data_IF_054494992480
#
_entry.id   IF_054494992480
#
_cell.length_a   1.000
_cell.length_b   1.000
_cell.length_c   1.000
_cell.angle_alpha   90.00
_cell.angle_beta   90.00
_cell.angle_gamma   90.00
#
_symmetry.space_group_name_H-M   'P 1'
#
loop_
_entity.id
_entity.type
_entity.pdbx_description
1 polymer ?
#
# COMPACT_ATOMS: atom_id res chain seq x y z
N UNK A 1 -29.40 -27.36 -8.32
CA UNK A 1 -28.25 -25.58 -9.27
C UNK A 1 -28.31 -24.73 -7.90
N UNK A 2 -29.59 -24.51 -7.86
CA UNK A 2 -29.33 -23.41 -6.08
C UNK A 2 -28.24 -23.54 -5.40
N UNK A 3 -28.07 -24.72 -4.64
CA UNK A 3 -26.73 -25.23 -3.92
C UNK A 3 -25.06 -24.52 -4.66
N UNK A 4 -25.03 -24.88 -6.21
CA UNK A 4 -23.90 -24.44 -6.50
C UNK A 4 -23.67 -22.77 -6.90
N UNK A 5 -24.48 -22.58 -7.21
CA UNK A 5 -24.68 -20.85 -7.35
C UNK A 5 -24.31 -19.96 -6.23
N UNK A 6 -25.21 -20.62 -5.03
CA UNK A 6 -24.99 -19.93 -3.80
C UNK A 6 -23.45 -20.40 -3.01
N UNK A 7 -22.67 -21.57 -3.66
CA UNK A 7 -21.29 -21.13 -3.63
C UNK A 7 -20.45 -20.42 -3.76
N UNK A 8 -20.50 -20.08 -5.34
CA UNK A 8 -20.18 -19.21 -5.96
C UNK A 8 -20.32 -17.75 -5.62
N UNK A 9 -21.78 -17.89 -5.03
CA UNK A 9 -21.86 -15.97 -4.59
C UNK A 9 -21.36 -15.70 -3.62
N UNK A 10 -21.25 -17.16 -2.67
CA UNK A 10 -20.31 -16.97 -1.51
C UNK A 10 -18.37 -16.40 -1.55
N UNK A 11 -18.41 -17.07 -2.58
CA UNK A 11 -16.55 -17.41 -2.60
C UNK A 11 -16.52 -15.75 -3.38
N UNK A 12 -17.12 -15.41 -4.18
CA UNK A 12 -17.39 -13.80 -5.26
C UNK A 12 -17.53 -12.91 -4.03
N UNK A 13 -18.35 -12.94 -3.00
CA UNK A 13 -18.62 -12.15 -2.03
C UNK A 13 -17.97 -11.48 -1.13
N UNK A 14 -16.77 -13.42 -0.60
CA UNK A 14 -15.47 -13.03 0.23
C UNK A 14 -14.38 -12.38 0.03
N UNK A 15 -14.10 -12.59 -1.57
CA UNK A 15 -13.12 -12.47 -2.25
C UNK A 15 -13.25 -10.26 -2.25
N UNK A 16 -14.07 -9.90 -2.95
CA UNK A 16 -14.42 -8.97 -2.48
C UNK A 16 -14.76 -8.25 -1.28
N UNK A 17 -14.83 -9.11 -0.26
CA UNK A 17 -14.52 -7.87 0.89
C UNK A 17 -13.58 -7.67 1.02
N UNK A 18 -12.75 -8.72 0.43
CA UNK A 18 -11.04 -8.59 0.59
C UNK A 18 -10.67 -7.26 -0.21
N UNK A 19 -10.91 -7.25 -1.25
CA UNK A 19 -10.59 -6.36 -2.48
C UNK A 19 -10.84 -5.10 -1.93
N UNK A 20 -12.09 -4.88 -0.92
CA UNK A 20 -12.77 -3.70 -0.60
C UNK A 20 -11.51 -3.36 0.67
N UNK A 21 -11.22 -4.14 1.32
CA UNK A 21 -10.28 -3.77 2.32
C UNK A 21 -8.94 -3.37 2.15
N UNK A 22 -8.36 -3.30 0.61
CA UNK A 22 -7.25 -2.99 0.06
C UNK A 22 -7.74 -1.56 -0.50
N UNK A 23 -8.65 -1.74 -1.05
CA UNK A 23 -9.15 -0.20 -1.42
C UNK A 23 -9.33 1.30 -0.36
N UNK A 24 -9.81 0.63 0.80
CA UNK A 24 -10.21 1.33 2.31
C UNK A 24 -8.27 1.68 2.68
N UNK A 25 -7.77 0.56 3.08
CA UNK A 25 -6.13 1.00 2.84
C UNK A 25 -5.17 2.36 1.98
N UNK A 26 -5.71 1.74 0.43
CA UNK A 26 -4.86 2.97 -0.81
C UNK A 26 -5.38 4.46 -0.03
N UNK A 27 -7.20 4.61 0.64
CA UNK A 27 -7.90 5.66 0.53
C UNK A 27 -7.36 6.15 1.83
N UNK A 28 -6.07 5.16 2.98
CA UNK A 28 -5.88 5.57 3.61
C UNK A 28 -4.33 6.45 3.81
N UNK A 29 -3.75 5.74 2.42
CA UNK A 29 -2.69 6.11 2.44
C UNK A 29 -2.36 7.27 1.43
N UNK A 30 -3.35 7.47 0.89
CA UNK A 30 -3.79 8.93 -0.13
C UNK A 30 -3.94 10.01 1.08
N UNK A 31 -4.67 9.75 1.87
CA UNK A 31 -5.28 10.85 2.46
C UNK A 31 -3.68 10.86 3.66
N UNK A 32 -2.62 10.32 3.84
CA UNK A 32 -1.99 10.54 4.84
C UNK A 32 -1.04 10.87 3.62
N UNK A 33 -0.81 11.12 2.68
CA UNK A 33 0.26 11.56 1.73
C UNK A 33 -0.21 12.80 1.32
N UNK A 34 -1.63 12.80 1.50
CA UNK A 34 -2.00 14.37 1.29
C UNK A 34 -2.19 15.27 2.37
N UNK A 35 -1.96 14.87 3.94
CA UNK A 35 -1.98 15.75 5.10
C UNK A 35 -1.02 16.65 4.99
N UNK A 36 -0.83 17.59 5.74
CA UNK A 36 -0.19 18.73 5.87
C UNK A 36 0.92 18.31 6.77
N UNK A 37 0.94 17.77 7.87
CA UNK A 37 1.46 17.28 9.07
C UNK A 37 2.07 16.20 8.52
N UNK A 38 1.81 15.04 7.71
CA UNK A 38 2.51 14.33 7.12
C UNK A 38 3.40 14.44 6.26
N UNK A 39 3.10 15.31 5.35
CA UNK A 39 3.81 15.98 4.43
C UNK A 39 5.13 16.88 5.24
N UNK A 40 4.85 17.14 6.53
CA UNK A 40 5.64 18.28 7.04
C UNK A 40 6.99 16.84 7.79
N UNK A 41 6.64 16.35 8.38
CA UNK A 41 7.28 15.63 9.66
C UNK A 41 7.42 14.17 8.41
N UNK A 42 7.04 13.79 7.79
CA UNK A 42 7.85 12.26 6.99
C UNK A 42 7.83 12.58 5.76
N UNK A 43 7.47 13.09 4.75
CA UNK A 43 7.91 13.41 3.28
C UNK A 43 9.42 14.76 3.59
N UNK A 44 8.81 15.85 3.70
CA UNK A 44 9.70 17.00 3.82
C UNK A 44 10.83 16.22 5.07
N UNK A 45 10.35 15.81 6.09
CA UNK A 45 11.58 15.76 7.34
C UNK A 45 11.96 14.14 7.41
N UNK A 46 11.91 13.30 7.09
CA UNK A 46 12.54 11.92 6.92
C UNK A 46 12.50 11.33 5.75
N UNK A 47 11.51 11.71 4.46
CA UNK A 47 12.13 11.30 3.00
C UNK A 47 12.97 12.32 1.99
N UNK A 48 13.03 13.41 2.92
CA UNK A 48 14.01 14.47 2.45
C UNK A 48 15.05 14.56 2.96
N UNK A 49 15.07 15.69 3.93
CA UNK A 49 15.88 16.29 4.86
C UNK A 49 16.65 15.20 5.37
N UNK A 50 15.99 13.95 6.05
CA UNK A 50 16.77 13.13 7.08
C UNK A 50 17.66 12.10 5.96
N UNK A 51 17.23 11.76 4.80
CA UNK A 51 18.32 11.33 3.89
C UNK A 51 19.67 12.60 3.03
N UNK A 52 19.70 13.39 3.00
CA UNK A 52 20.45 14.40 2.81
C UNK A 52 21.30 14.26 4.00
N UNK A 53 21.23 14.42 5.67
CA UNK A 53 21.57 14.30 6.39
C UNK A 53 22.44 13.08 7.04
N UNK A 54 21.56 11.92 6.28
CA UNK A 54 22.71 10.61 6.22
C UNK A 54 23.75 10.41 4.94
N UNK A 55 23.48 11.29 4.20
CA UNK A 55 24.52 11.46 2.85
C UNK A 55 26.05 12.40 3.31
N UNK A 56 25.67 13.42 4.06
CA UNK A 56 26.47 13.64 4.67
C UNK A 56 27.36 13.46 6.17
N UNK A 57 26.69 12.68 6.73
CA UNK A 57 27.08 11.88 7.84
C UNK A 57 27.63 10.55 7.27
N UNK A 58 27.66 9.93 6.31
CA UNK A 58 28.51 8.83 5.54
C UNK A 58 30.09 9.65 5.37
N UNK A 59 29.94 10.92 5.08
CA UNK A 59 31.18 11.38 4.68
C UNK A 59 32.05 11.95 5.84
N UNK A 60 31.40 11.64 7.19
CA UNK A 60 32.18 11.85 8.35
C UNK A 60 33.24 11.03 9.11
N UNK A 61 34.10 11.94 9.24
CA UNK A 61 35.44 11.31 9.51
C UNK A 61 35.46 9.93 10.48
N UNK A 62 34.64 10.82 11.56
CA UNK A 62 34.52 9.64 12.74
C UNK A 62 33.12 8.49 12.40
N UNK A 63 32.81 8.23 11.35
CA UNK A 63 31.95 7.18 11.13
C UNK A 63 32.43 6.58 10.04
N UNK A 64 33.32 6.73 9.75
CA UNK A 64 34.28 5.60 8.72
C UNK A 64 34.23 4.42 8.68
N UNK A 65 34.31 3.74 9.96
CA UNK A 65 34.50 2.53 10.14
C UNK A 65 33.20 1.64 9.28
N UNK A 66 33.32 0.44 9.25
CA UNK A 66 32.77 -0.46 8.18
C UNK A 66 31.03 -0.46 8.87
N UNK A 67 31.10 -0.95 10.24
CA UNK A 67 29.81 -1.20 11.16
C UNK A 67 29.60 0.01 11.33
N UNK A 68 29.67 1.42 11.23
CA UNK A 68 29.25 2.39 11.61
C UNK A 68 28.89 2.87 10.11
N UNK A 69 29.00 2.56 8.78
CA UNK A 69 28.63 2.50 7.22
C UNK A 69 27.66 1.89 7.36
N UNK A 70 27.93 0.94 7.39
CA UNK A 70 26.44 -0.28 7.46
C UNK A 70 25.37 0.18 8.03
N UNK A 71 25.70 0.73 9.46
CA UNK A 71 24.28 1.79 10.00
C UNK A 71 23.48 3.10 9.17
N UNK A 72 24.55 3.51 8.85
CA UNK A 72 23.57 4.29 8.04
C UNK A 72 23.39 4.26 6.79
N UNK A 73 23.86 3.31 5.61
CA UNK A 73 23.46 2.67 4.64
C UNK A 73 21.94 1.89 4.89
N UNK A 74 21.65 1.20 6.18
CA UNK A 74 20.54 0.47 6.52
C UNK A 74 19.65 1.55 6.44
N UNK A 75 19.72 2.93 7.47
CA UNK A 75 18.64 3.89 7.29
C UNK A 75 18.37 4.50 6.64
N UNK A 76 19.25 4.49 5.30
CA UNK A 76 19.14 5.10 3.84
C UNK A 76 17.85 4.07 3.30
N UNK A 77 18.59 2.87 3.28
CA UNK A 77 17.36 2.16 2.78
C UNK A 77 16.10 1.74 3.19
N UNK A 78 16.14 2.27 4.78
CA UNK A 78 15.29 2.16 5.56
C UNK A 78 13.69 2.95 4.95
N UNK A 79 14.52 4.36 4.55
CA UNK A 79 13.95 5.56 3.86
C UNK A 79 13.02 4.91 3.05
N UNK A 80 13.75 4.49 1.51
CA UNK A 80 13.97 4.11 0.61
C UNK A 80 12.58 2.67 0.80
N UNK A 81 12.71 1.82 1.30
CA UNK A 81 11.67 0.66 1.45
C UNK A 81 10.53 1.06 1.99
N UNK A 82 10.15 2.15 3.20
CA UNK A 82 9.09 2.57 3.58
C UNK A 82 8.13 3.46 2.53
N UNK A 83 8.96 4.29 1.86
CA UNK A 83 8.37 4.89 0.88
C UNK A 83 7.89 3.76 -0.34
N UNK A 84 8.70 2.91 -0.75
CA UNK A 84 8.17 1.86 -1.26
C UNK A 84 6.71 1.23 -1.02
N UNK A 85 7.05 0.73 0.36
CA UNK A 85 5.52 0.53 0.66
C UNK A 85 4.55 1.43 0.88
N UNK A 86 4.78 2.61 1.01
CA UNK A 86 3.35 3.38 0.41
C UNK A 86 2.58 3.51 -0.61
N UNK A 87 3.97 3.36 -1.89
CA UNK A 87 3.64 3.44 -2.78
C UNK A 87 2.65 2.44 -3.56
N UNK A 88 3.24 0.86 -2.98
CA UNK A 88 2.53 -0.11 -3.36
C UNK A 88 1.18 -0.84 -2.68
N UNK A 89 1.24 0.13 -1.30
CA UNK A 89 -0.45 0.18 -0.84
C UNK A 89 -1.24 0.54 -1.76
N UNK A 90 -0.71 2.54 -2.43
CA UNK A 90 -1.70 2.88 -3.29
C UNK A 90 -2.15 1.98 -4.84
N UNK A 91 -0.92 1.30 -5.33
CA UNK A 91 -0.84 0.68 -6.56
C UNK A 91 -1.98 -0.65 -6.35
N UNK A 92 -1.88 -1.46 -5.04
CA UNK A 92 -2.65 -2.67 -4.75
C UNK A 92 -4.00 -2.47 -4.49
N UNK A 93 -4.25 -0.99 -4.06
CA UNK A 93 -5.80 -0.85 -3.73
C UNK A 93 -6.64 0.36 -5.25
N UNK A 94 -5.44 -0.16 -5.98
CA UNK A 94 -5.89 0.74 -7.19
C UNK A 94 -6.13 -0.34 -8.16
N UNK A 95 -5.51 -2.01 -8.33
CA UNK A 95 -6.05 -3.13 -8.63
C UNK A 95 -7.20 -3.66 -8.12
N UNK A 96 -7.44 -3.53 -6.77
CA UNK A 96 -7.99 -4.10 -5.94
C UNK A 96 -9.78 -3.20 -6.25
N UNK A 97 -9.82 -1.90 -6.87
CA UNK A 97 -10.78 -1.23 -6.87
C UNK A 97 -11.49 -1.74 -8.54
N UNK A 98 -10.46 -2.52 -9.18
CA UNK A 98 -11.17 -2.77 -10.39
C UNK A 98 -12.00 -4.57 -10.45
N UNK A 99 -10.93 -4.70 -9.37
CA UNK A 99 -11.46 -6.53 -8.80
C UNK A 99 -13.05 -6.32 -7.96
N UNK A 100 -12.83 -5.12 -7.54
CA UNK A 100 -14.60 -5.07 -6.66
C UNK A 100 -15.64 -4.46 -7.84
N UNK A 101 -15.68 -4.11 -8.83
CA UNK A 101 -16.41 -3.57 -10.18
C UNK A 101 -16.49 -4.91 -11.12
N UNK A 102 -15.52 -5.59 -11.11
CA UNK A 102 -15.62 -6.84 -11.56
C UNK A 102 -16.37 -7.87 -11.08
N UNK A 103 -16.25 -8.06 -9.42
CA UNK A 103 -17.12 -9.18 -8.61
C UNK A 103 -18.70 -8.37 -8.46
N UNK A 104 -18.49 -7.16 -8.60
CA UNK A 104 -20.11 -6.55 -8.39
C UNK A 104 -20.99 -7.04 -9.97
N UNK A 105 -20.29 -6.87 -10.98
CA UNK A 105 -21.23 -7.70 -12.18
C UNK A 105 -21.34 -8.86 -12.16
N UNK A 106 -20.16 -9.44 -12.01
CA UNK A 106 -20.79 -10.68 -11.75
C UNK A 106 -21.57 -11.52 -10.65
N UNK A 107 -21.78 -10.55 -9.71
CA UNK A 107 -22.83 -11.11 -8.59
C UNK A 107 -24.25 -10.97 -9.15
N UNK A 108 -24.32 -9.33 -9.87
CA UNK A 108 -25.50 -8.72 -10.30
C UNK A 108 -26.31 -10.06 -11.63
N UNK A 109 -25.37 -10.51 -12.19
CA UNK A 109 -25.12 -11.37 -12.99
C UNK A 109 -25.68 -12.67 -12.74
N UNK A 110 -25.35 -13.20 -11.93
CA UNK A 110 -25.51 -14.56 -11.30
C UNK A 110 -27.11 -14.70 -9.92
N UNK A 111 -26.62 -13.68 -9.87
CA UNK A 111 -28.37 -13.31 -9.10
C UNK A 111 -29.54 -13.43 -9.76
N UNK A 112 -29.53 -12.35 -11.05
CA UNK A 112 -30.38 -12.44 -12.15
C UNK A 112 -30.70 -13.84 -12.70
N UNK A 113 -29.36 -14.41 -13.08
CA UNK A 113 -29.80 -15.76 -13.54
C UNK A 113 -30.50 -16.96 -13.08
N UNK A 114 -30.42 -16.83 -11.89
CA UNK A 114 -30.86 -17.83 -10.25
C UNK A 114 -32.68 -17.37 -10.59
N UNK A 115 -32.95 -15.97 -10.56
CA UNK A 115 -34.31 -15.56 -10.65
C UNK A 115 -35.09 -15.21 -11.71
N UNK A 116 -34.60 -15.93 -12.91
CA UNK A 116 -35.08 -16.72 -14.26
C UNK A 116 -35.22 -18.13 -14.51
#
# INVERSE_FOLDING_TARGET
>A
MSNEVDNEIREIELNQKEAKSMVDDRKAVQRLLSNRDFKRVVTSGYFEKEAVRLVHLKSDANWQSDEAQKVIENQMTGIGTFQQYLDAVVALGGHAAQAVEDADAALEDLRSSDEA
#
